data_IF_144819672417
#
_entry.id   IF_144819672417
#
_cell.length_a   1.000
_cell.length_b   1.000
_cell.length_c   1.000
_cell.angle_alpha   90.00
_cell.angle_beta   90.00
_cell.angle_gamma   90.00
#
_symmetry.space_group_name_H-M   'P 1'
#
loop_
_entity.id
_entity.type
_entity.pdbx_description
1 polymer ?
#
# COMPACT_ATOMS: atom_id res chain seq x y z
N UNK A 1 8.65 71.17 -37.52
CA UNK A 1 8.33 70.89 -36.41
C UNK A 1 8.39 69.23 -36.96
N UNK A 2 9.44 68.77 -36.22
CA UNK A 2 9.96 67.22 -36.23
C UNK A 2 9.07 66.59 -34.64
N UNK A 3 7.99 65.48 -35.60
CA UNK A 3 7.32 64.40 -34.38
C UNK A 3 7.89 63.17 -34.28
N UNK A 4 9.17 63.17 -33.10
CA UNK A 4 9.31 61.75 -32.78
C UNK A 4 8.47 60.72 -32.12
N UNK A 5 8.45 59.56 -32.95
CA UNK A 5 7.67 58.69 -32.19
C UNK A 5 8.34 57.92 -31.40
N UNK A 6 7.72 57.49 -30.41
CA UNK A 6 8.72 56.69 -29.22
C UNK A 6 8.21 55.65 -29.30
N UNK A 7 9.14 54.47 -30.09
CA UNK A 7 8.77 52.77 -29.88
C UNK A 7 8.64 52.59 -28.30
N UNK A 8 7.67 51.90 -27.70
CA UNK A 8 7.41 51.17 -26.73
C UNK A 8 8.15 49.68 -26.84
N UNK A 9 9.07 49.13 -26.70
CA UNK A 9 9.29 47.88 -27.04
C UNK A 9 8.85 47.17 -25.66
N UNK A 10 7.62 46.24 -25.29
CA UNK A 10 7.19 45.59 -24.36
C UNK A 10 7.94 44.54 -24.20
N UNK A 11 8.96 44.10 -23.32
CA UNK A 11 9.62 42.71 -23.38
C UNK A 11 8.93 42.08 -22.30
N UNK A 12 8.46 40.74 -23.25
CA UNK A 12 7.54 39.88 -22.32
C UNK A 12 8.43 39.08 -21.88
N UNK A 13 8.59 38.90 -20.26
CA UNK A 13 9.88 38.14 -19.39
C UNK A 13 8.66 36.34 -20.01
N UNK A 14 9.19 35.56 -20.56
CA UNK A 14 8.74 34.16 -20.02
C UNK A 14 9.25 33.23 -18.97
N UNK A 15 8.96 33.69 -17.68
CA UNK A 15 8.99 32.49 -16.82
C UNK A 15 8.97 31.22 -16.99
N UNK A 16 9.80 30.73 -17.65
CA UNK A 16 9.82 28.97 -17.72
C UNK A 16 9.95 28.38 -16.04
N UNK A 17 8.50 28.27 -15.79
CA UNK A 17 8.22 27.43 -14.74
C UNK A 17 9.24 25.62 -14.64
N UNK A 18 10.50 25.61 -14.48
CA UNK A 18 11.03 24.63 -13.94
C UNK A 18 10.04 23.56 -13.46
N UNK A 19 9.33 22.33 -13.74
CA UNK A 19 8.81 21.22 -13.34
C UNK A 19 9.75 20.26 -12.17
N UNK A 20 9.72 20.81 -11.23
CA UNK A 20 10.32 19.43 -10.17
C UNK A 20 10.58 18.17 -10.98
N UNK A 21 11.24 17.26 -10.88
CA UNK A 21 11.56 16.17 -11.15
C UNK A 21 10.27 15.36 -10.33
N UNK A 22 9.64 14.56 -11.30
CA UNK A 22 8.73 13.81 -10.14
C UNK A 22 10.37 12.54 -9.19
N UNK A 23 9.35 12.94 -8.22
CA UNK A 23 10.34 11.67 -7.35
C UNK A 23 10.13 10.05 -7.70
N UNK A 24 11.81 10.01 -7.77
CA UNK A 24 11.71 8.27 -8.24
C UNK A 24 11.09 7.40 -6.88
N UNK A 25 10.57 6.30 -7.17
CA UNK A 25 9.64 5.62 -6.84
C UNK A 25 10.68 4.45 -6.20
N UNK A 26 10.62 4.66 -4.82
CA UNK A 26 11.57 3.34 -4.74
C UNK A 26 10.48 1.71 -3.75
N UNK A 27 11.29 0.94 -4.25
CA UNK A 27 10.78 -0.42 -4.34
C UNK A 27 10.34 -0.62 -3.45
N UNK A 28 9.03 -1.16 -2.50
CA UNK A 28 8.28 -1.73 -1.58
C UNK A 28 7.39 -0.94 -1.37
N UNK A 29 6.67 -1.00 -0.33
CA UNK A 29 5.34 -0.07 0.38
C UNK A 29 5.91 0.47 1.75
N UNK A 30 5.52 1.62 2.08
CA UNK A 30 5.74 2.30 3.46
C UNK A 30 4.78 1.69 4.33
N UNK A 31 5.33 0.72 5.18
CA UNK A 31 4.43 -0.06 6.36
C UNK A 31 4.44 0.78 7.76
N UNK A 32 3.43 1.34 8.26
CA UNK A 32 3.61 1.78 9.58
C UNK A 32 2.95 0.86 10.64
N UNK A 33 3.27 0.57 11.48
CA UNK A 33 3.05 -0.74 12.65
C UNK A 33 2.58 0.04 13.74
N UNK A 34 1.36 -0.27 14.00
CA UNK A 34 0.78 0.66 15.71
C UNK A 34 0.73 -0.48 16.49
N UNK A 35 1.18 -0.02 17.75
CA UNK A 35 0.91 -1.14 19.01
C UNK A 35 -0.64 -0.13 19.44
N UNK A 36 -0.94 -1.54 19.75
CA UNK A 36 -2.26 -0.88 20.08
C UNK A 36 -2.51 -0.68 21.55
N UNK A 37 -1.98 -1.71 22.20
CA UNK A 37 -1.84 -2.21 23.69
C UNK A 37 -3.72 -2.46 24.49
N UNK A 38 -4.28 -2.46 23.60
CA UNK A 38 -5.98 -3.07 23.81
C UNK A 38 -6.51 -4.27 22.74
N UNK A 39 -7.40 -4.60 23.14
CA UNK A 39 -8.33 -5.72 22.00
C UNK A 39 -8.99 -4.96 20.56
N UNK A 40 -8.61 -5.81 19.87
CA UNK A 40 -8.77 -5.46 18.64
C UNK A 40 -9.78 -6.24 17.85
N UNK A 41 -11.23 -5.61 17.26
CA UNK A 41 -12.33 -6.93 16.76
C UNK A 41 -12.22 -6.26 15.60
N UNK A 42 -12.30 -5.13 14.85
CA UNK A 42 -12.24 -4.83 13.70
C UNK A 42 -11.18 -3.49 13.40
N UNK A 43 -11.01 -3.56 12.06
CA UNK A 43 -10.41 -2.33 10.95
C UNK A 43 -10.01 -1.03 12.29
N UNK A 44 -8.78 -1.07 13.50
CA UNK A 44 -8.93 0.71 14.06
C UNK A 44 -8.66 1.46 13.17
N UNK A 45 -9.31 2.48 14.38
CA UNK A 45 -8.96 3.77 13.57
C UNK A 45 -7.67 4.50 13.71
N UNK A 46 -6.58 4.61 12.80
CA UNK A 46 -4.97 4.80 12.85
C UNK A 46 -4.51 6.43 12.81
N UNK A 47 -5.83 7.03 12.16
CA UNK A 47 -5.70 8.62 12.14
C UNK A 47 -5.22 9.13 12.89
N UNK A 48 -4.02 9.92 13.17
CA UNK A 48 -3.47 10.68 14.74
C UNK A 48 -2.83 9.85 15.23
N UNK A 49 -2.90 8.63 15.00
CA UNK A 49 -1.83 7.98 16.42
C UNK A 49 -0.37 7.94 15.43
N UNK A 50 0.52 7.61 16.56
CA UNK A 50 1.74 7.46 16.26
C UNK A 50 2.25 6.24 15.95
N UNK A 51 2.98 5.46 14.53
CA UNK A 51 3.31 4.84 14.88
C UNK A 51 4.61 3.89 15.69
N UNK A 52 4.65 2.80 16.02
CA UNK A 52 5.83 2.26 16.95
C UNK A 52 7.19 2.25 16.02
N UNK A 53 6.87 1.35 14.65
CA UNK A 53 7.82 1.14 13.84
C UNK A 53 7.24 1.83 12.15
N UNK A 54 7.85 2.46 11.54
CA UNK A 54 7.90 2.72 10.08
C UNK A 54 9.28 2.05 9.76
N UNK A 55 8.79 0.99 8.66
CA UNK A 55 9.65 0.64 7.62
C UNK A 55 9.45 0.57 6.39
N UNK A 56 9.94 0.14 5.35
CA UNK A 56 9.78 -0.19 3.56
C UNK A 56 9.67 -1.34 4.08
N UNK A 57 8.42 -2.27 3.44
CA UNK A 57 8.29 -3.90 3.26
C UNK A 57 8.56 -3.75 1.90
N UNK A 58 9.18 -4.82 1.32
CA UNK A 58 10.18 -5.00 -0.26
C UNK A 58 8.46 -6.04 -0.66
N UNK A 59 8.56 -6.90 0.05
CA UNK A 59 6.94 -8.11 -0.05
C UNK A 59 5.84 -8.07 1.00
N UNK A 60 4.41 -7.80 0.66
CA UNK A 60 3.76 -8.55 1.67
C UNK A 60 3.61 -10.09 1.92
N UNK A 61 4.51 -10.60 2.52
CA UNK A 61 4.53 -12.16 2.32
C UNK A 61 5.44 -12.44 3.73
N UNK A 62 4.56 -11.90 4.79
CA UNK A 62 4.74 -12.56 6.16
C UNK A 62 3.75 -13.75 6.77
N UNK A 63 4.33 -14.64 6.79
CA UNK A 63 4.11 -16.14 7.32
C UNK A 63 4.09 -16.16 8.88
N UNK A 64 3.10 -16.63 9.71
CA UNK A 64 3.01 -16.94 10.81
C UNK A 64 4.14 -18.18 10.83
N UNK A 65 5.81 -17.66 11.93
CA UNK A 65 6.58 -18.08 12.25
C UNK A 65 7.02 -18.15 13.65
N UNK A 66 6.38 -17.14 14.15
CA UNK A 66 7.05 -17.08 15.93
C UNK A 66 5.50 -16.29 16.69
N UNK A 67 6.29 -16.18 17.80
CA UNK A 67 4.99 -14.97 18.80
C UNK A 67 5.17 -13.84 18.38
N UNK A 68 5.98 -13.33 17.67
CA UNK A 68 6.17 -11.60 16.95
C UNK A 68 5.96 -11.76 15.59
N UNK A 69 5.40 -10.90 15.31
CA UNK A 69 5.26 -10.04 13.89
C UNK A 69 6.53 -9.89 13.19
N UNK A 70 7.03 -10.63 12.52
CA UNK A 70 8.29 -10.99 11.24
C UNK A 70 8.60 -9.37 11.40
N UNK A 71 10.21 -9.52 12.31
CA UNK A 71 10.98 -7.90 12.49
C UNK A 71 10.84 -6.95 13.22
N UNK A 72 9.72 -7.27 13.50
CA UNK A 72 9.26 -5.97 15.18
C UNK A 72 8.85 -7.23 16.70
N UNK A 73 8.62 -6.41 17.42
CA UNK A 73 8.37 -6.67 18.87
C UNK A 73 6.70 -6.86 18.96
N UNK A 74 6.00 -6.68 17.98
CA UNK A 74 4.72 -6.68 18.35
C UNK A 74 4.17 -8.55 18.29
N UNK A 75 3.14 -8.22 19.21
CA UNK A 75 3.08 -10.03 19.75
C UNK A 75 1.45 -9.64 19.45
N UNK A 76 0.71 -9.01 19.85
CA UNK A 76 -0.74 -9.01 20.15
C UNK A 76 -1.25 -7.33 20.19
N UNK A 77 -2.65 -7.30 19.81
CA UNK A 77 -2.90 -6.02 19.62
C UNK A 77 -2.45 -5.26 18.85
N UNK A 78 -2.15 -5.06 17.99
CA UNK A 78 -1.45 -4.49 16.87
C UNK A 78 -2.23 -4.40 15.33
N UNK A 79 -1.51 -3.02 14.40
CA UNK A 79 -2.01 -3.09 13.56
C UNK A 79 -0.94 -2.38 12.61
N UNK A 80 -1.20 -3.00 11.23
CA UNK A 80 -0.04 -2.17 10.22
C UNK A 80 -0.75 -1.71 9.07
N UNK A 81 -0.56 -0.57 8.45
CA UNK A 81 -1.19 0.06 7.37
C UNK A 81 0.59 0.00 6.27
N UNK A 82 0.32 -0.69 4.90
CA UNK A 82 1.09 -0.71 3.99
C UNK A 82 0.18 0.66 3.04
N UNK A 83 1.25 1.49 2.37
CA UNK A 83 0.83 2.50 1.82
C UNK A 83 1.84 2.60 0.65
N UNK A 84 1.61 3.02 -0.73
CA UNK A 84 2.60 3.19 -1.86
C UNK A 84 1.29 2.75 -3.16
N UNK A 85 2.47 2.47 -3.90
CA UNK A 85 2.27 1.95 -5.33
C UNK A 85 1.79 0.62 -5.58
N UNK A 86 1.30 0.08 -6.54
CA UNK A 86 1.41 -0.79 -7.54
C UNK A 86 0.95 -0.75 -8.91
N UNK A 87 2.34 -1.82 -9.67
CA UNK A 87 2.81 -1.39 -10.85
C UNK A 87 1.87 -2.56 -11.77
N UNK A 88 0.90 -2.24 -12.33
CA UNK A 88 -0.30 -3.27 -13.43
C UNK A 88 0.68 -3.48 -14.44
N UNK A 89 1.20 -4.64 -14.75
CA UNK A 89 2.16 -4.69 -16.02
C UNK A 89 1.40 -4.57 -17.39
N UNK A 90 0.05 -4.71 -17.22
CA UNK A 90 -1.08 -4.71 -18.73
C UNK A 90 -2.36 -5.28 -18.20
N UNK A 91 -3.19 -4.48 -19.08
CA UNK A 91 -4.46 -3.99 -18.60
C UNK A 91 -5.27 -5.80 -18.90
N UNK A 92 -6.18 -5.59 -18.09
CA UNK A 92 -6.72 -7.25 -17.31
C UNK A 92 -7.54 -7.28 -15.94
N UNK A 93 -7.88 -8.29 -16.13
CA UNK A 93 -8.72 -9.06 -14.94
C UNK A 93 -7.12 -9.57 -14.08
N UNK A 94 -7.39 -9.26 -13.26
CA UNK A 94 -6.31 -9.90 -12.33
C UNK A 94 -7.28 -10.59 -10.84
N UNK A 95 -6.47 -11.39 -10.06
CA UNK A 95 -7.40 -11.78 -8.71
C UNK A 95 -6.12 -11.41 -8.05
N UNK A 96 -7.02 -10.90 -6.96
CA UNK A 96 -5.70 -10.95 -5.61
C UNK A 96 -6.39 -11.84 -4.38
N UNK A 97 -5.48 -11.88 -3.76
CA UNK A 97 -5.68 -12.57 -2.15
C UNK A 97 -4.39 -12.42 -1.43
N UNK A 98 -5.49 -12.34 -0.66
CA UNK A 98 -5.05 -11.98 0.82
C UNK A 98 -5.51 -12.75 1.71
N UNK A 99 -4.35 -13.27 2.03
CA UNK A 99 -4.32 -14.09 3.54
C UNK A 99 -3.55 -13.46 4.35
N UNK A 100 -4.43 -13.90 5.75
CA UNK A 100 -4.15 -13.10 7.11
C UNK A 100 -4.61 -14.12 8.34
N UNK A 101 -3.95 -13.51 9.48
CA UNK A 101 -4.17 -13.99 10.66
C UNK A 101 -3.85 -12.61 11.93
N UNK A 102 -5.17 -11.93 12.27
CA UNK A 102 -6.23 -12.39 12.18
C UNK A 102 -6.43 -10.91 10.64
N UNK A 103 -7.21 -9.88 11.03
CA UNK A 103 -8.40 -9.13 9.64
C UNK A 103 -7.31 -8.85 9.10
N UNK A 104 -7.52 -8.20 7.54
CA UNK A 104 -6.80 -8.09 6.80
C UNK A 104 -7.62 -7.18 5.09
N UNK A 105 -7.36 -6.21 5.10
CA UNK A 105 -8.29 -5.67 3.65
C UNK A 105 -7.16 -4.76 2.53
N UNK A 106 -8.00 -5.21 1.47
CA UNK A 106 -6.58 -4.82 0.11
C UNK A 106 -7.77 -3.60 -0.18
N UNK A 107 -7.13 -2.73 -0.42
CA UNK A 107 -7.69 -1.05 -1.37
C UNK A 107 -6.93 -0.85 -2.88
N UNK A 108 -7.50 -0.44 -3.93
CA UNK A 108 -6.39 -0.22 -4.82
C UNK A 108 -7.44 0.99 -5.63
N UNK A 109 -6.77 2.38 -5.79
CA UNK A 109 -7.36 3.92 -5.56
C UNK A 109 -8.31 3.83 -4.74
N UNK A 110 -8.21 3.82 -3.38
CA UNK A 110 -9.14 3.27 -2.36
C UNK A 110 -10.31 3.14 -2.26
N UNK A 111 -11.11 1.98 -3.44
CA UNK A 111 -11.76 1.26 -3.09
C UNK A 111 -11.04 -0.37 -2.47
N UNK A 112 -12.13 -0.82 -1.69
CA UNK A 112 -11.80 -2.07 -1.45
C UNK A 112 -11.89 -3.33 -2.45
N UNK A 113 -10.75 -3.44 -2.12
CA UNK A 113 -10.61 -5.20 -3.76
C UNK A 113 -10.91 -6.52 -2.75
N UNK A 114 -10.34 -6.52 -1.83
CA UNK A 114 -10.51 -7.64 -0.42
C UNK A 114 -10.47 -7.30 0.38
N UNK A 115 -11.74 -7.77 0.82
CA UNK A 115 -11.45 -7.88 2.12
C UNK A 115 -12.21 -9.07 3.44
N UNK A 116 -10.50 -9.36 4.50
CA UNK A 116 -10.77 -10.68 4.68
C UNK A 116 -10.96 -10.28 6.53
N UNK A 117 -11.85 -9.11 6.61
CA UNK A 117 -11.95 -8.83 8.13
C UNK A 117 -12.59 -9.79 9.25
N UNK A 118 -12.88 -9.40 10.59
CA UNK A 118 -12.85 -10.36 11.47
C UNK A 118 -11.54 -10.94 12.05
N UNK A 119 -11.73 -11.39 13.51
CA UNK A 119 -11.03 -12.73 14.07
C UNK A 119 -10.95 -13.95 13.63
N UNK A 120 -10.00 -14.42 13.16
CA UNK A 120 -9.93 -15.75 12.28
C UNK A 120 -8.65 -16.23 12.77
N UNK A 121 -8.16 -17.39 12.36
CA UNK A 121 -6.83 -17.85 12.23
C UNK A 121 -6.54 -17.34 10.62
N UNK A 122 -5.44 -18.15 10.13
CA UNK A 122 -5.01 -17.83 9.28
C UNK A 122 -5.97 -18.22 7.82
N UNK A 123 -6.21 -17.25 7.24
CA UNK A 123 -7.41 -17.21 6.06
C UNK A 123 -7.12 -16.54 4.87
N UNK A 124 -7.70 -17.04 3.40
CA UNK A 124 -7.49 -16.76 2.64
C UNK A 124 -8.87 -15.83 1.55
N UNK A 125 -8.95 -14.30 1.43
CA UNK A 125 -10.25 -14.50 0.89
C UNK A 125 -9.49 -13.75 -0.67
N UNK A 126 -10.42 -13.87 -1.72
CA UNK A 126 -9.94 -13.57 -3.31
C UNK A 126 -10.96 -12.78 -3.54
N UNK A 127 -10.63 -11.81 -4.46
CA UNK A 127 -11.54 -11.11 -5.43
C UNK A 127 -10.93 -10.87 -6.77
N UNK A 128 -11.42 -10.49 -8.05
CA UNK A 128 -11.61 -10.56 -9.39
C UNK A 128 -11.31 -9.09 -9.44
N UNK A 129 -10.52 -8.33 -10.29
CA UNK A 129 -10.32 -6.94 -9.97
C UNK A 129 -10.00 -6.30 -11.90
N UNK A 130 -10.72 -5.58 -12.75
CA UNK A 130 -10.49 -5.46 -14.01
C UNK A 130 -9.36 -4.03 -13.98
N UNK A 131 -8.65 -3.84 -13.89
CA UNK A 131 -7.19 -2.76 -13.67
C UNK A 131 -6.64 -2.50 -15.11
N UNK A 132 -6.26 -1.78 -15.62
CA UNK A 132 -5.36 -0.71 -16.49
C UNK A 132 -4.24 -0.88 -16.00
N UNK A 133 -3.32 -0.83 -17.42
CA UNK A 133 -1.66 -1.17 -17.13
C UNK A 133 -0.99 0.46 -16.48
N UNK A 134 -0.12 0.38 -15.45
CA UNK A 134 0.63 1.14 -14.75
C UNK A 134 0.52 1.01 -13.72
N UNK A 135 0.85 2.51 -12.89
CA UNK A 135 0.72 2.42 -11.48
C UNK A 135 -0.91 3.20 -10.73
N UNK A 136 -0.94 2.56 -9.54
CA UNK A 136 -2.58 2.11 -9.25
C UNK A 136 -2.22 2.88 -7.49
N UNK A 137 -2.64 3.38 -6.55
CA UNK A 137 -2.53 3.57 -5.22
C UNK A 137 -2.95 2.24 -4.87
N UNK A 138 -2.11 1.80 -3.68
CA UNK A 138 -2.39 0.27 -2.90
C UNK A 138 -2.09 0.94 -1.59
N UNK A 139 -3.38 0.45 -0.88
CA UNK A 139 -3.18 0.26 0.62
C UNK A 139 -3.68 -1.39 1.29
N UNK A 140 -3.01 -1.66 2.28
CA UNK A 140 -3.51 -2.91 2.58
C UNK A 140 -3.13 -2.41 4.38
N UNK A 141 -4.46 -2.63 5.15
CA UNK A 141 -4.84 -2.98 6.05
C UNK A 141 -4.95 -4.05 6.64
N UNK A 142 -4.45 -4.12 7.88
CA UNK A 142 -4.10 -5.75 8.90
C UNK A 142 -4.63 -4.70 10.22
N UNK A 143 -4.27 -6.10 10.97
CA UNK A 143 -4.77 -6.09 12.46
C UNK A 143 -4.92 -7.79 13.32
N UNK A 144 -4.05 -7.72 13.91
CA UNK A 144 -3.71 -8.85 14.83
C UNK A 144 -4.49 -8.66 16.37
N UNK A 145 -5.08 -9.44 17.04
CA UNK A 145 -6.30 -9.42 18.21
C UNK A 145 -4.99 -10.08 19.30
N UNK A 146 -5.06 -11.21 19.38
CA UNK A 146 -4.72 -11.93 20.07
C UNK A 146 -3.44 -13.06 19.23
N UNK A 147 -2.64 -13.28 19.23
CA UNK A 147 -1.49 -14.24 18.51
C UNK A 147 -1.04 -15.34 19.61
N UNK A 148 -2.21 -16.50 19.60
CA UNK A 148 -2.64 -17.70 20.22
C UNK A 148 -2.00 -18.79 19.38
N UNK A 149 -1.93 -18.26 17.88
CA UNK A 149 -1.36 -19.27 16.78
C UNK A 149 -0.70 -18.73 15.70
N UNK A 150 -0.18 -17.38 15.68
CA UNK A 150 0.65 -17.06 14.93
C UNK A 150 -0.21 -15.66 14.25
N UNK A 151 0.62 -14.78 14.07
CA UNK A 151 0.18 -13.18 13.23
C UNK A 151 1.13 -13.31 11.97
N UNK A 152 -0.01 -13.06 10.42
CA UNK A 152 1.09 -13.17 9.49
C UNK A 152 -0.63 -12.36 8.24
N UNK A 153 0.64 -12.26 7.02
CA UNK A 153 -0.21 -11.29 6.04
C UNK A 153 0.88 -11.19 5.00
N UNK A 154 -0.15 -12.33 3.71
CA UNK A 154 0.39 -12.39 2.41
C UNK A 154 -0.49 -12.10 1.36
N UNK A 155 0.16 -11.34 0.50
CA UNK A 155 -0.61 -10.67 -0.66
C UNK A 155 0.16 -11.51 -1.94
N UNK A 156 -0.77 -12.15 -2.71
CA UNK A 156 -0.47 -12.68 -3.75
C UNK A 156 -1.49 -12.23 -4.87
N UNK A 157 -1.13 -12.27 -6.08
CA UNK A 157 -2.26 -12.20 -7.19
C UNK A 157 -1.63 -13.15 -8.12
N UNK A 158 -3.00 -13.20 -9.29
CA UNK A 158 -2.68 -14.05 -10.39
C UNK A 158 -3.36 -13.27 -11.82
N UNK A 159 -3.19 -13.70 -13.04
CA UNK A 159 -3.69 -13.50 -14.31
C UNK A 159 -4.86 -14.47 -14.81
N UNK A 160 -5.58 -14.29 -15.89
CA UNK A 160 -5.95 -15.10 -16.58
C UNK A 160 -4.50 -16.20 -17.02
N UNK A 161 -4.75 -17.30 -16.48
CA UNK A 161 -3.73 -18.46 -17.16
C UNK A 161 -2.15 -18.36 -16.73
N UNK A 162 -2.43 -17.56 -15.58
CA UNK A 162 -0.83 -17.81 -14.56
C UNK A 162 -1.56 -18.38 -13.52
N UNK A 163 0.00 -18.74 -12.84
CA UNK A 163 -0.26 -19.55 -11.66
C UNK A 163 -0.50 -18.30 -10.72
N UNK A 164 -1.23 -18.61 -9.37
CA UNK A 164 -0.90 -17.47 -8.26
C UNK A 164 0.47 -17.71 -7.43
N UNK A 165 1.23 -16.20 -7.32
CA UNK A 165 2.44 -15.47 -6.84
C UNK A 165 2.00 -14.45 -6.09
N UNK A 166 3.41 -14.71 -5.20
CA UNK A 166 3.35 -13.40 -4.38
C UNK A 166 3.45 -12.47 -5.03
N UNK A 167 2.70 -11.02 -4.88
CA UNK A 167 2.93 -9.84 -5.68
C UNK A 167 4.64 -9.68 -5.59
N UNK A 168 5.44 -9.35 -6.43
CA UNK A 168 6.59 -9.52 -6.89
C UNK A 168 7.64 -8.17 -6.13
N UNK A 169 8.14 -7.41 -5.44
CA UNK A 169 8.96 -6.66 -5.21
C UNK A 169 9.28 -5.73 -6.34
N UNK A 170 9.06 -5.84 -7.51
CA UNK A 170 9.46 -5.30 -9.18
C UNK A 170 8.35 -4.51 -9.32
N UNK A 171 6.84 -5.04 -8.87
CA UNK A 171 5.49 -4.64 -8.71
C UNK A 171 4.87 -3.51 -7.63
N UNK A 172 5.80 -3.56 -6.42
CA UNK A 172 5.18 -2.48 -4.96
C UNK A 172 6.71 -1.42 -5.24
N UNK A 173 6.04 -0.23 -4.89
CA UNK A 173 6.88 1.09 -4.16
C UNK A 173 6.28 2.04 -3.56
N UNK A 174 7.04 2.94 -3.54
CA UNK A 174 6.98 3.92 -2.33
C UNK A 174 7.34 5.30 -2.83
#
# INVERSE_FOLDING_TARGET
MKNIQLLVVALFLVVAGQLAPAAELEPGLQGEYFDLGSTVEDFPKLEGKKPALKRVDKTINFRSTGPTFPGTKLDNHFAIRWTGKIKIPKDGVYTFFLESDDGSRLLIDGKTVVDNGGLHDMQEQEANVELKAGERDIVIDYFENENDGGAGCVLSWKTKGQVKEVVPASALFH
#
